data_IF_077305517268
#
_entry.id   IF_077305517268
#
_cell.length_a   1.000
_cell.length_b   1.000
_cell.length_c   1.000
_cell.angle_alpha   90.00
_cell.angle_beta   90.00
_cell.angle_gamma   90.00
#
_symmetry.space_group_name_H-M   'P 1'
#
loop_
_entity.id
_entity.type
_entity.pdbx_description
1 polymer ?
#
# COMPACT_ATOMS: atom_id res chain seq x y z
N UNK A 1 32.87 -13.08 -7.72
CA UNK A 1 31.38 -12.96 -7.52
C UNK A 1 30.38 -13.90 -6.91
N UNK A 2 29.10 -14.34 -6.48
CA UNK A 2 28.33 -15.02 -5.65
C UNK A 2 27.15 -14.05 -5.49
N UNK A 3 25.98 -15.30 -5.45
CA UNK A 3 24.66 -14.59 -5.59
C UNK A 3 24.10 -15.10 -4.10
N UNK A 4 23.04 -14.36 -3.48
CA UNK A 4 22.88 -14.53 -2.23
C UNK A 4 21.18 -14.11 -2.37
N UNK A 5 20.30 -15.03 -1.55
CA UNK A 5 19.02 -15.08 -1.80
C UNK A 5 18.58 -14.85 -0.27
N UNK A 6 17.67 -13.55 0.22
CA UNK A 6 16.99 -13.52 1.46
C UNK A 6 15.41 -13.68 1.28
N UNK A 7 14.57 -14.80 1.17
CA UNK A 7 13.85 -15.13 1.42
C UNK A 7 13.16 -16.13 2.48
N UNK A 8 11.94 -15.65 3.26
CA UNK A 8 11.65 -14.38 3.03
C UNK A 8 12.47 -13.26 3.97
N UNK A 9 12.31 -12.08 3.51
CA UNK A 9 12.73 -11.11 4.18
C UNK A 9 11.33 -10.76 5.56
N UNK A 10 11.83 -10.59 6.54
CA UNK A 10 11.19 -10.30 7.86
C UNK A 10 11.18 -9.05 8.74
N UNK A 11 10.25 -8.82 9.50
CA UNK A 11 10.33 -7.79 10.57
C UNK A 11 9.73 -6.50 9.37
N UNK A 12 8.59 -6.73 8.37
CA UNK A 12 8.04 -6.07 7.69
C UNK A 12 7.08 -6.43 7.40
N UNK A 13 5.88 -5.94 6.79
CA UNK A 13 4.45 -6.26 6.10
C UNK A 13 4.80 -6.74 5.14
N UNK A 14 3.91 -7.77 4.46
CA UNK A 14 3.87 -8.63 2.95
C UNK A 14 4.83 -9.26 2.61
N UNK A 15 4.85 -9.55 1.32
CA UNK A 15 5.96 -11.07 0.81
C UNK A 15 7.07 -10.54 0.17
N UNK A 16 8.43 -10.49 0.54
CA UNK A 16 9.51 -9.88 -0.19
C UNK A 16 10.68 -10.44 -0.11
N UNK A 17 10.93 -10.62 -1.17
CA UNK A 17 12.16 -11.58 -1.72
C UNK A 17 13.32 -10.72 -2.33
N UNK A 18 14.59 -10.34 -2.00
CA UNK A 18 15.81 -10.01 -2.37
C UNK A 18 16.48 -10.70 -2.28
N UNK A 19 17.31 -10.53 -3.86
CA UNK A 19 18.61 -11.12 -4.91
C UNK A 19 19.54 -10.29 -4.29
N UNK A 20 20.58 -10.65 -4.39
CA UNK A 20 21.86 -9.68 -4.25
C UNK A 20 23.04 -10.71 -5.16
N UNK A 21 23.77 -9.85 -5.76
CA UNK A 21 24.84 -10.45 -6.12
C UNK A 21 26.32 -9.11 -5.58
N UNK A 22 27.29 -10.00 -5.02
CA UNK A 22 28.46 -10.06 -4.25
C UNK A 22 29.57 -10.06 -4.94
N UNK A 23 30.29 -8.81 -5.08
CA UNK A 23 31.62 -8.83 -5.91
C UNK A 23 32.91 -8.53 -5.02
N UNK A 24 33.98 -9.03 -4.26
CA UNK A 24 35.23 -8.55 -3.10
C UNK A 24 34.61 -7.44 -1.85
N UNK A 25 33.43 -8.52 -1.43
CA UNK A 25 32.89 -7.78 0.04
C UNK A 25 31.39 -6.77 -0.39
N UNK A 26 31.34 -6.17 -1.33
CA UNK A 26 30.59 -5.06 -2.40
C UNK A 26 29.97 -5.82 -3.03
N UNK A 27 28.33 -5.70 -2.21
CA UNK A 27 26.85 -5.57 -3.31
C UNK A 27 26.95 -4.96 -4.92
N UNK A 28 27.29 -5.43 -5.64
CA UNK A 28 27.05 -4.82 -6.90
C UNK A 28 25.97 -4.99 -7.42
N UNK A 29 25.50 -5.63 -7.34
CA UNK A 29 23.75 -6.19 -7.99
C UNK A 29 22.45 -6.27 -7.27
N UNK A 30 21.63 -5.68 -7.14
CA UNK A 30 20.49 -6.10 -6.09
C UNK A 30 19.18 -6.35 -7.13
N UNK A 31 17.94 -6.66 -6.86
CA UNK A 31 16.86 -7.35 -7.64
C UNK A 31 15.46 -7.37 -6.28
N UNK A 32 14.66 -6.80 -6.25
CA UNK A 32 13.31 -6.91 -5.10
C UNK A 32 12.36 -7.78 -5.52
N UNK A 33 11.63 -8.35 -5.26
CA UNK A 33 10.46 -9.27 -5.31
C UNK A 33 9.15 -9.11 -4.65
N UNK A 34 8.20 -8.51 -5.18
CA UNK A 34 7.01 -8.99 -4.32
C UNK A 34 6.34 -10.03 -4.88
N UNK A 35 5.92 -11.18 -4.08
CA UNK A 35 5.53 -11.92 -4.31
C UNK A 35 4.20 -12.39 -3.98
N UNK A 36 3.15 -11.77 -4.06
CA UNK A 36 1.84 -12.16 -3.38
C UNK A 36 1.47 -10.76 -4.18
N UNK A 37 0.20 -11.46 -4.72
CA UNK A 37 -0.84 -10.26 -5.51
C UNK A 37 -2.10 -10.70 -5.41
N UNK A 38 -3.22 -9.74 -4.91
CA UNK A 38 -4.74 -10.05 -4.73
C UNK A 38 -5.56 -8.61 -5.66
N UNK A 39 -5.07 -8.04 -6.52
CA UNK A 39 -5.66 -7.93 -7.53
C UNK A 39 -7.03 -6.90 -6.96
N UNK A 40 -6.50 -5.89 -5.92
CA UNK A 40 -7.64 -4.58 -5.22
C UNK A 40 -8.20 -4.08 -6.18
N UNK A 41 -7.14 -3.43 -7.25
CA UNK A 41 -8.15 -2.55 -8.63
C UNK A 41 -8.94 -3.34 -9.19
N UNK A 42 -8.55 -4.75 -9.65
CA UNK A 42 -9.40 -5.45 -10.28
C UNK A 42 -10.75 -5.75 -9.47
N UNK A 43 -11.29 -6.16 -7.93
CA UNK A 43 -12.25 -6.07 -7.13
C UNK A 43 -12.98 -4.96 -7.45
N UNK A 44 -12.18 -3.72 -7.49
CA UNK A 44 -12.97 -2.10 -7.42
C UNK A 44 -13.69 -2.18 -8.66
N UNK A 45 -13.73 -2.80 -9.77
CA UNK A 45 -14.25 -2.64 -11.11
C UNK A 45 -15.89 -3.32 -11.05
N UNK A 46 -16.79 -2.05 -11.91
CA UNK A 46 -18.24 -2.23 -11.65
C UNK A 46 -19.17 -2.43 -10.23
N UNK A 47 -18.00 -2.08 -9.11
CA UNK A 47 -18.79 -1.45 -7.56
C UNK A 47 -19.25 -0.16 -7.76
N UNK A 48 -20.47 -0.06 -6.38
CA UNK A 48 -20.49 1.32 -6.18
C UNK A 48 -19.43 1.97 -6.00
N UNK A 49 -18.98 3.28 -6.16
CA UNK A 49 -17.70 4.05 -5.71
C UNK A 49 -17.80 4.19 -4.13
N UNK A 50 -18.76 4.33 -3.41
CA UNK A 50 -19.06 4.13 -1.80
C UNK A 50 -18.46 3.08 -1.57
N UNK A 51 -18.38 2.07 -1.83
CA UNK A 51 -18.03 1.00 -1.45
C UNK A 51 -16.38 1.04 -1.28
N UNK A 52 -15.91 1.53 -2.32
CA UNK A 52 -14.41 2.06 -1.92
C UNK A 52 -13.39 2.15 -1.16
N UNK A 53 -13.65 2.84 0.18
CA UNK A 53 -13.49 3.39 0.93
C UNK A 53 -13.19 2.32 2.14
N UNK A 54 -14.16 1.24 1.76
CA UNK A 54 -14.26 0.33 3.23
C UNK A 54 -12.97 -0.47 2.73
N UNK A 55 -13.30 -1.24 1.08
CA UNK A 55 -12.85 -1.97 0.53
C UNK A 55 -10.91 -1.97 0.31
N UNK A 56 -10.49 -0.79 0.00
CA UNK A 56 -9.24 -0.27 0.24
C UNK A 56 -8.74 -0.49 1.10
N UNK A 57 -9.20 -0.28 2.46
CA UNK A 57 -8.82 -0.24 3.59
C UNK A 57 -7.82 -1.56 3.99
N UNK A 58 -8.55 -2.14 3.24
CA UNK A 58 -7.82 -3.82 3.55
C UNK A 58 -6.56 -4.13 2.59
N UNK A 59 -6.39 -2.98 1.66
CA UNK A 59 -5.06 -3.27 1.20
C UNK A 59 -3.53 -3.72 2.11
N UNK A 60 -3.28 -2.83 3.22
CA UNK A 60 -2.62 -2.81 4.17
C UNK A 60 -3.17 -3.27 5.63
N UNK A 61 -3.27 -3.87 6.54
CA UNK A 61 -3.72 -4.04 8.35
C UNK A 61 -2.68 -2.96 9.00
N UNK A 62 -1.29 -2.46 8.41
CA UNK A 62 -0.40 -1.95 9.12
C UNK A 62 -0.30 -0.15 8.74
N UNK A 63 -0.81 -0.06 7.37
CA UNK A 63 -1.33 1.40 7.01
C UNK A 63 -2.63 1.07 6.55
N UNK A 64 -4.09 0.81 7.10
CA UNK A 64 -4.88 1.18 6.76
C UNK A 64 -6.12 2.27 6.68
N UNK A 65 -6.12 2.67 7.51
CA UNK A 65 -6.07 4.68 7.97
C UNK A 65 -5.61 5.47 6.12
N UNK A 66 -4.50 5.11 6.14
CA UNK A 66 -4.04 5.55 4.68
C UNK A 66 -4.69 5.36 3.54
N UNK A 67 -5.26 4.07 2.95
CA UNK A 67 -5.51 3.54 2.23
C UNK A 67 -7.05 3.80 1.69
N UNK A 68 -7.66 4.02 3.39
CA UNK A 68 -9.31 4.26 3.86
C UNK A 68 -9.26 6.26 3.60
N UNK A 69 -7.58 6.85 3.64
CA UNK A 69 -8.20 8.30 3.58
C UNK A 69 -7.78 8.80 2.38
N UNK A 70 -6.71 7.85 1.10
CA UNK A 70 -7.06 8.40 -0.20
C UNK A 70 -8.07 7.72 -0.63
N UNK A 71 -8.71 6.64 -0.62
CA UNK A 71 -10.32 6.71 -0.84
C UNK A 71 -11.17 7.64 -1.28
N UNK A 72 -11.44 8.22 0.11
CA UNK A 72 -12.50 9.11 0.88
C UNK A 72 -12.21 10.70 -0.01
N UNK A 73 -10.63 11.03 -0.49
CA UNK A 73 -10.15 12.13 -1.11
C UNK A 73 -10.94 11.76 -2.28
N UNK A 74 -10.53 10.87 -2.76
CA UNK A 74 -10.62 10.41 -4.29
C UNK A 74 -12.57 10.80 -4.37
N UNK A 75 -12.94 10.19 -3.90
CA UNK A 75 -14.60 10.17 -3.50
C UNK A 75 -14.90 12.06 -3.64
N UNK A 76 -14.61 12.50 -2.74
CA UNK A 76 -14.48 14.08 -2.53
C UNK A 76 -14.66 14.94 -3.53
N UNK A 77 -13.28 14.64 -3.89
CA UNK A 77 -12.72 15.04 -5.79
C UNK A 77 -14.15 14.49 -6.96
N UNK A 78 -13.81 13.33 -6.58
CA UNK A 78 -14.59 12.92 -8.28
C UNK A 78 -16.80 13.81 -8.15
N UNK A 79 -17.08 13.70 -6.87
CA UNK A 79 -18.28 14.29 -6.68
C UNK A 79 -18.20 15.51 -6.22
N UNK A 80 -17.22 16.15 -5.85
CA UNK A 80 -16.89 17.73 -5.84
C UNK A 80 -17.88 18.05 -4.86
N UNK A 81 -17.23 17.76 -3.78
CA UNK A 81 -17.73 17.98 -2.54
C UNK A 81 -16.62 18.10 -1.44
N UNK A 82 -16.83 19.51 -0.51
CA UNK A 82 -16.22 19.87 -0.05
C UNK A 82 -16.90 19.43 2.04
N UNK A 83 -15.84 18.24 2.45
CA UNK A 83 -16.71 17.74 3.83
C UNK A 83 -16.34 19.22 4.78
N UNK A 84 -16.93 18.94 5.67
CA UNK A 84 -17.28 20.42 6.91
C UNK A 84 -16.05 20.27 7.70
N UNK A 85 -15.98 21.81 8.02
CA UNK A 85 -14.26 21.53 9.02
C UNK A 85 -14.18 20.53 10.01
N UNK A 86 -15.22 19.86 10.55
CA UNK A 86 -14.66 18.97 11.59
C UNK A 86 -14.73 17.35 10.80
N UNK A 87 -15.56 17.22 9.63
CA UNK A 87 -15.06 16.05 8.66
C UNK A 87 -13.79 16.10 8.39
N UNK A 88 -12.87 17.17 8.05
CA UNK A 88 -11.44 17.74 7.96
C UNK A 88 -10.40 17.16 9.10
N UNK A 89 -10.81 17.89 9.94
CA UNK A 89 -10.05 17.89 11.31
C UNK A 89 -10.34 16.47 11.82
N UNK A 90 -11.34 15.62 11.68
CA UNK A 90 -11.04 14.11 12.54
C UNK A 90 -10.35 13.76 11.68
N UNK A 91 -10.26 13.31 10.33
CA UNK A 91 -9.53 12.82 9.15
C UNK A 91 -8.05 13.36 9.54
N UNK A 92 -7.16 14.35 9.83
CA UNK A 92 -6.56 15.01 9.92
C UNK A 92 -5.82 14.25 11.53
N UNK A 93 -6.81 14.10 12.23
CA UNK A 93 -6.42 13.32 13.43
C UNK A 93 -6.21 12.06 13.59
N UNK A 94 -6.94 11.12 12.71
CA UNK A 94 -6.72 10.11 12.59
C UNK A 94 -5.73 9.58 11.95
N UNK A 95 -5.06 10.45 11.26
CA UNK A 95 -3.19 10.36 10.91
C UNK A 95 -2.27 10.82 10.83
N UNK A 96 -2.56 12.00 12.16
CA UNK A 96 -1.57 12.30 13.04
C UNK A 96 -1.16 13.36 12.56
#
# INVERSE_FOLDING_TARGET
MHKTVIDPVTRIEGHLKIEIEVDKGKIVNAKCFGEMFRGWEIILKGRNPLDAQMITQRICGVCPASHAQASALNLDSAFRVTPPDNGRLIRNLILG
#
